data_IF_127926550273
#
_entry.id   IF_127926550273
#
_cell.length_a   1.000
_cell.length_b   1.000
_cell.length_c   1.000
_cell.angle_alpha   90.00
_cell.angle_beta   90.00
_cell.angle_gamma   90.00
#
_symmetry.space_group_name_H-M   'P 1'
#
loop_
_entity.id
_entity.type
_entity.pdbx_description
1 polymer ?
#
# COMPACT_ATOMS: atom_id res chain seq x y z
N UNK A 1 -20.40 -60.57 -27.36
CA UNK A 1 -20.25 -61.06 -29.04
C UNK A 1 -19.36 -59.50 -29.45
N UNK A 2 -18.03 -59.51 -29.61
CA UNK A 2 -17.49 -60.36 -30.87
C UNK A 2 -17.31 -58.73 -32.04
N UNK A 3 -16.06 -58.55 -33.08
CA UNK A 3 -15.07 -59.10 -32.75
C UNK A 3 -13.88 -58.39 -32.90
N UNK A 4 -12.84 -59.42 -32.78
CA UNK A 4 -11.49 -58.63 -32.94
C UNK A 4 -10.69 -58.95 -34.17
N UNK A 5 -9.87 -57.51 -34.36
CA UNK A 5 -8.43 -58.37 -35.30
C UNK A 5 -7.34 -57.92 -34.72
N UNK A 6 -6.34 -58.49 -34.88
CA UNK A 6 -4.83 -58.78 -34.34
C UNK A 6 -3.84 -58.87 -35.21
N UNK A 7 -2.70 -58.15 -34.87
CA UNK A 7 -1.22 -58.49 -35.85
C UNK A 7 -0.69 -57.24 -34.82
N UNK A 8 0.89 -57.62 -34.29
CA UNK A 8 2.09 -58.00 -34.21
C UNK A 8 2.76 -58.45 -35.33
N UNK A 9 4.07 -58.64 -35.20
CA UNK A 9 5.53 -58.05 -33.91
C UNK A 9 6.19 -56.92 -34.37
N UNK A 10 7.61 -57.30 -33.88
CA UNK A 10 8.58 -58.32 -33.23
C UNK A 10 9.99 -57.54 -32.73
N UNK A 11 10.23 -57.32 -31.31
CA UNK A 11 11.59 -56.59 -30.81
C UNK A 11 11.69 -55.89 -31.00
N UNK A 12 13.35 -55.19 -30.15
CA UNK A 12 14.27 -56.08 -29.29
C UNK A 12 14.62 -54.78 -28.08
N UNK A 13 14.73 -55.36 -26.93
CA UNK A 13 15.57 -55.48 -25.76
C UNK A 13 17.22 -53.95 -25.52
N UNK A 14 16.18 -53.12 -24.48
CA UNK A 14 17.12 -53.36 -23.28
C UNK A 14 18.50 -52.13 -23.44
N UNK A 15 19.14 -51.78 -22.10
CA UNK A 15 20.02 -50.44 -22.24
C UNK A 15 21.57 -50.68 -21.25
N UNK A 16 22.52 -50.12 -21.52
CA UNK A 16 23.70 -49.89 -20.30
C UNK A 16 24.97 -49.11 -21.29
N UNK A 17 26.27 -49.12 -20.91
CA UNK A 17 26.01 -47.96 -19.28
C UNK A 17 27.58 -47.47 -19.56
N UNK A 18 28.18 -46.77 -18.61
CA UNK A 18 28.90 -45.61 -18.77
C UNK A 18 30.39 -45.80 -19.71
N UNK A 19 30.80 -45.03 -19.42
CA UNK A 19 32.87 -44.99 -19.85
C UNK A 19 33.43 -43.65 -18.40
N UNK A 20 33.86 -44.01 -17.30
CA UNK A 20 35.11 -43.36 -16.49
C UNK A 20 36.23 -43.06 -17.35
N UNK A 21 37.12 -41.31 -17.19
CA UNK A 21 38.88 -42.03 -16.93
C UNK A 21 39.06 -41.27 -15.55
N UNK A 22 40.02 -42.07 -15.33
CA UNK A 22 40.89 -41.60 -14.26
C UNK A 22 41.91 -41.00 -14.44
N UNK A 23 42.44 -39.50 -13.80
CA UNK A 23 43.61 -39.60 -13.18
C UNK A 23 43.94 -39.08 -11.52
N UNK A 24 44.83 -39.63 -10.90
CA UNK A 24 45.56 -39.46 -9.59
C UNK A 24 46.59 -38.87 -9.16
N UNK A 25 46.99 -38.58 -7.86
CA UNK A 25 48.26 -38.62 -7.71
C UNK A 25 48.89 -37.11 -7.34
N UNK A 26 48.70 -36.58 -5.71
CA UNK A 26 49.46 -36.33 -5.14
C UNK A 26 50.46 -34.96 -5.52
N UNK A 27 50.47 -33.84 -5.01
CA UNK A 27 51.58 -32.83 -4.51
C UNK A 27 51.22 -32.18 -3.20
N UNK A 28 51.92 -32.42 -2.47
CA UNK A 28 52.24 -31.88 -1.12
C UNK A 28 53.49 -30.68 -0.83
N UNK A 29 53.61 -29.82 0.12
CA UNK A 29 54.23 -28.72 0.73
C UNK A 29 54.73 -27.69 -0.43
N UNK A 30 55.36 -26.86 0.84
CA UNK A 30 55.83 -25.31 -0.03
C UNK A 30 54.10 -24.49 -0.53
N UNK A 31 53.92 -23.08 -0.17
CA UNK A 31 55.01 -22.16 0.89
C UNK A 31 53.97 -21.89 1.65
N UNK A 32 54.76 -21.62 2.96
CA UNK A 32 53.96 -21.43 3.93
C UNK A 32 54.73 -19.69 4.66
N UNK A 33 54.92 -18.81 4.10
CA UNK A 33 56.33 -17.92 4.56
C UNK A 33 55.69 -16.78 4.20
N UNK A 34 55.04 -15.98 4.14
CA UNK A 34 54.75 -14.44 3.88
C UNK A 34 53.80 -13.88 4.66
N UNK A 35 52.70 -14.58 5.17
CA UNK A 35 51.42 -13.86 5.58
C UNK A 35 51.43 -13.64 6.93
N UNK A 36 52.79 -13.06 7.68
CA UNK A 36 52.77 -12.93 9.38
C UNK A 36 53.58 -11.74 9.52
N UNK A 37 53.97 -10.32 8.47
CA UNK A 37 54.40 -9.48 8.65
C UNK A 37 53.71 -8.92 8.49
N UNK A 38 52.43 -8.22 7.74
CA UNK A 38 51.49 -7.04 7.67
C UNK A 38 50.75 -6.72 9.39
N UNK A 39 50.99 -7.67 10.35
CA UNK A 39 50.49 -7.37 11.27
C UNK A 39 50.75 -6.50 12.20
N UNK A 40 52.08 -6.17 12.23
CA UNK A 40 53.03 -5.60 13.95
C UNK A 40 53.34 -4.26 13.42
N UNK A 41 52.85 -3.54 12.30
CA UNK A 41 53.28 -2.11 12.19
C UNK A 41 51.94 -1.32 12.61
N UNK A 42 50.41 -1.83 12.78
CA UNK A 42 49.19 -1.03 12.93
C UNK A 42 49.23 -1.24 13.92
N UNK A 43 50.10 -1.84 15.27
CA UNK A 43 49.90 -1.68 16.67
C UNK A 43 50.28 -0.55 17.79
N UNK A 44 51.69 0.00 17.11
CA UNK A 44 52.26 0.83 17.60
C UNK A 44 52.11 2.52 17.81
N UNK A 45 50.59 2.94 16.65
CA UNK A 45 50.65 4.64 16.51
C UNK A 45 49.54 5.05 17.54
N UNK A 46 48.91 3.86 18.31
CA UNK A 46 47.39 4.98 19.17
C UNK A 46 47.47 4.93 20.25
N UNK A 47 48.96 5.58 21.05
CA UNK A 47 48.72 5.49 22.62
C UNK A 47 49.70 6.75 23.36
N UNK A 48 48.86 8.28 22.96
CA UNK A 48 49.42 9.62 23.71
C UNK A 48 48.36 10.65 23.33
N UNK A 49 48.61 11.52 24.30
CA UNK A 49 47.75 12.48 24.08
C UNK A 49 46.47 12.85 24.42
N UNK A 50 46.05 12.86 25.90
CA UNK A 50 44.88 12.90 26.30
C UNK A 50 44.53 14.80 27.06
N UNK A 51 43.97 15.29 26.12
CA UNK A 51 43.29 16.75 26.41
C UNK A 51 42.23 17.37 26.26
N UNK A 52 40.96 17.71 26.61
CA UNK A 52 39.82 18.91 26.50
C UNK A 52 39.98 19.94 26.07
N UNK A 53 39.26 20.29 25.27
CA UNK A 53 38.45 21.44 24.76
C UNK A 53 37.36 21.73 23.86
N UNK A 54 36.39 22.45 23.79
CA UNK A 54 35.25 22.30 22.65
C UNK A 54 35.58 22.90 21.50
N UNK A 55 33.94 23.01 21.15
CA UNK A 55 33.61 24.06 19.94
C UNK A 55 33.77 23.38 18.59
N UNK A 56 32.72 23.35 17.53
CA UNK A 56 32.26 23.55 16.39
C UNK A 56 33.36 22.69 15.16
N UNK A 57 32.80 22.08 14.19
CA UNK A 57 32.81 22.31 12.83
C UNK A 57 34.07 21.79 11.61
N UNK A 58 33.41 20.87 11.44
CA UNK A 58 33.96 20.49 9.79
C UNK A 58 34.75 19.31 9.63
N UNK A 59 34.56 18.39 8.53
CA UNK A 59 35.48 17.60 8.07
C UNK A 59 36.04 16.61 8.43
N UNK A 60 35.99 15.02 8.05
CA UNK A 60 35.63 14.89 6.41
C UNK A 60 35.57 13.02 6.54
N UNK A 61 34.91 12.41 6.31
CA UNK A 61 34.60 11.12 6.21
C UNK A 61 33.82 10.64 4.71
N UNK A 62 35.31 10.23 3.82
CA UNK A 62 35.20 10.16 2.16
C UNK A 62 34.44 9.08 2.18
N UNK A 63 33.19 8.06 2.68
CA UNK A 63 32.45 7.22 2.23
C UNK A 63 32.02 7.32 0.45
N UNK A 64 31.81 6.39 -0.16
CA UNK A 64 30.95 6.38 -1.32
C UNK A 64 29.88 7.34 -1.32
N UNK A 65 30.18 8.85 -2.08
CA UNK A 65 28.91 9.38 -2.20
C UNK A 65 28.31 9.10 -3.94
N UNK A 66 27.42 8.06 -4.21
CA UNK A 66 26.46 8.44 -4.98
C UNK A 66 25.94 9.51 -4.91
N UNK A 67 26.00 10.04 -6.26
CA UNK A 67 25.19 11.32 -6.16
C UNK A 67 24.54 11.40 -5.88
N UNK A 68 24.02 12.58 -4.55
CA UNK A 68 22.64 12.87 -4.60
C UNK A 68 22.59 13.70 -5.29
N UNK A 69 22.00 13.65 -6.38
CA UNK A 69 21.34 14.30 -7.78
C UNK A 69 20.47 14.87 -6.93
N UNK A 70 20.60 16.24 -6.70
CA UNK A 70 19.38 17.31 -6.53
C UNK A 70 18.28 17.44 -7.62
N UNK A 71 17.70 16.63 -7.97
CA UNK A 71 17.40 16.53 -9.27
C UNK A 71 15.94 16.86 -9.03
N UNK A 72 15.70 18.08 -8.55
CA UNK A 72 14.50 19.16 -9.14
C UNK A 72 14.53 18.58 -10.43
N UNK A 73 13.52 17.89 -10.94
CA UNK A 73 12.83 17.37 -12.24
C UNK A 73 12.39 18.42 -13.13
N UNK A 74 12.78 18.77 -14.38
CA UNK A 74 12.39 19.47 -15.52
C UNK A 74 11.08 20.11 -14.57
N UNK A 75 11.18 21.52 -14.54
CA UNK A 75 10.55 22.93 -14.17
C UNK A 75 8.84 22.94 -14.80
N UNK A 76 8.37 21.50 -14.79
CA UNK A 76 7.26 21.24 -14.95
C UNK A 76 6.25 21.34 -13.36
N UNK A 77 5.42 22.90 -12.77
CA UNK A 77 4.58 22.68 -12.59
C UNK A 77 3.56 21.54 -12.22
N UNK A 78 4.14 20.42 -11.57
CA UNK A 78 3.33 19.57 -11.59
C UNK A 78 1.70 19.64 -10.94
N UNK A 79 1.57 20.31 -10.34
CA UNK A 79 -0.39 21.11 -10.62
C UNK A 79 -0.41 21.37 -11.42
N UNK A 80 -0.23 22.40 -12.58
CA UNK A 80 -0.26 22.52 -13.50
C UNK A 80 -0.47 22.07 -14.73
N UNK A 81 0.27 20.51 -14.39
CA UNK A 81 0.04 19.39 -15.31
C UNK A 81 -1.16 18.80 -15.24
N UNK A 82 -1.15 17.85 -13.95
CA UNK A 82 -2.08 17.37 -13.54
C UNK A 82 -3.50 18.54 -13.77
N UNK A 83 -3.65 19.37 -13.48
CA UNK A 83 -5.02 20.80 -13.97
C UNK A 83 -5.00 20.16 -16.04
N UNK A 84 -4.19 19.80 -16.64
CA UNK A 84 -4.51 19.52 -17.81
C UNK A 84 -4.94 18.07 -17.91
N UNK A 85 -4.36 17.57 -17.35
CA UNK A 85 -4.33 15.77 -17.05
C UNK A 85 -6.06 15.44 -16.85
N UNK A 86 -6.25 16.24 -16.12
CA UNK A 86 -7.38 15.68 -15.04
C UNK A 86 -8.34 16.96 -14.25
N UNK A 87 -9.01 17.92 -16.03
CA UNK A 87 -9.25 18.94 -14.89
C UNK A 87 -11.20 19.01 -14.05
N UNK A 88 -11.63 18.35 -14.70
CA UNK A 88 -12.78 17.83 -13.88
C UNK A 88 -12.73 17.53 -12.41
N UNK A 89 -11.56 16.28 -12.15
CA UNK A 89 -11.47 16.74 -10.40
C UNK A 89 -11.26 17.87 -9.69
N UNK A 90 -10.27 19.55 -10.35
CA UNK A 90 -10.04 20.44 -10.02
C UNK A 90 -11.10 21.41 -10.01
N UNK A 91 -12.43 20.69 -11.20
CA UNK A 91 -13.79 22.17 -11.07
C UNK A 91 -14.39 21.20 -10.10
N UNK A 92 -14.88 20.21 -9.80
CA UNK A 92 -16.00 19.76 -8.70
C UNK A 92 -14.96 19.62 -7.03
N UNK A 93 -13.84 19.51 -7.02
CA UNK A 93 -12.99 19.98 -5.58
C UNK A 93 -12.37 21.36 -5.31
N UNK A 94 -12.92 22.31 -4.72
CA UNK A 94 -11.84 23.34 -4.42
C UNK A 94 -10.94 23.18 -3.87
N UNK A 95 -9.90 24.07 -4.10
CA UNK A 95 -8.79 24.63 -3.51
C UNK A 95 -9.01 24.98 -1.77
N UNK A 96 -9.92 25.21 -1.46
CA UNK A 96 -10.24 25.88 -0.50
C UNK A 96 -11.05 24.91 0.49
N UNK A 97 -10.96 24.89 1.98
CA UNK A 97 -11.70 24.09 2.55
C UNK A 97 -11.92 24.91 3.85
N UNK A 98 -13.40 24.16 4.48
CA UNK A 98 -13.83 25.15 5.73
C UNK A 98 -12.67 24.58 6.84
N UNK A 99 -12.39 25.79 7.94
CA UNK A 99 -10.98 25.63 8.90
C UNK A 99 -11.83 24.78 9.81
N UNK A 100 -13.06 24.72 10.34
CA UNK A 100 -13.50 24.59 11.58
C UNK A 100 -13.97 22.92 11.53
N UNK A 101 -13.16 22.28 10.21
CA UNK A 101 -13.43 20.80 9.80
C UNK A 101 -12.43 19.83 10.13
N UNK A 102 -12.43 18.68 10.40
CA UNK A 102 -10.85 17.93 10.31
C UNK A 102 -10.48 17.81 9.14
N UNK A 103 -11.99 17.07 8.36
CA UNK A 103 -11.75 16.63 6.85
C UNK A 103 -11.89 17.98 5.83
N UNK A 104 -11.65 17.63 4.49
CA UNK A 104 -11.65 18.80 3.41
C UNK A 104 -12.98 18.81 3.30
N UNK A 105 -13.57 19.68 4.33
CA UNK A 105 -15.21 19.98 3.68
C UNK A 105 -15.33 20.92 2.74
N UNK A 106 -16.44 21.52 2.51
CA UNK A 106 -17.34 22.69 1.61
C UNK A 106 -18.49 22.25 1.25
N UNK A 107 -19.39 23.76 1.37
CA UNK A 107 -20.40 23.91 0.74
C UNK A 107 -20.80 23.78 -0.43
N UNK A 108 -21.41 22.99 -0.90
CA UNK A 108 -21.66 22.68 -2.55
C UNK A 108 -23.43 23.27 -2.86
N UNK A 109 -23.59 24.43 -3.68
CA UNK A 109 -24.75 24.88 -3.65
C UNK A 109 -25.88 23.82 -4.41
N UNK A 110 -26.74 23.70 -4.62
CA UNK A 110 -27.94 23.09 -5.36
C UNK A 110 -28.41 23.74 -5.99
N UNK A 111 -28.98 23.45 -7.45
CA UNK A 111 -29.77 24.38 -8.03
C UNK A 111 -31.09 24.06 -7.43
N UNK A 112 -32.31 24.82 -7.99
CA UNK A 112 -33.75 24.95 -7.19
C UNK A 112 -34.32 23.69 -7.78
N UNK A 113 -34.46 23.72 -9.23
CA UNK A 113 -34.91 22.59 -9.66
C UNK A 113 -33.70 21.27 -9.69
N UNK A 114 -33.08 20.95 -8.85
CA UNK A 114 -32.54 19.57 -8.20
C UNK A 114 -33.13 19.63 -6.81
N UNK A 115 -33.56 20.33 -6.03
CA UNK A 115 -34.00 19.98 -4.59
C UNK A 115 -35.16 18.96 -3.98
N UNK A 116 -35.47 18.37 -5.04
CA UNK A 116 -36.82 17.87 -4.87
C UNK A 116 -36.19 16.09 -5.83
N UNK A 117 -35.18 16.43 -6.88
CA UNK A 117 -34.30 15.18 -7.15
C UNK A 117 -33.76 14.38 -6.57
N UNK A 118 -33.83 13.00 -7.15
CA UNK A 118 -32.91 12.27 -6.28
C UNK A 118 -31.43 12.40 -6.93
N UNK A 119 -29.90 13.14 -6.13
CA UNK A 119 -28.63 13.52 -6.97
C UNK A 119 -28.11 12.41 -7.48
N UNK A 120 -28.26 11.27 -6.81
CA UNK A 120 -27.86 9.78 -7.45
C UNK A 120 -28.09 9.33 -8.10
N UNK A 121 -29.33 9.71 -8.94
CA UNK A 121 -30.12 9.16 -10.24
C UNK A 121 -28.78 8.73 -11.10
N UNK A 122 -28.18 9.13 -11.54
CA UNK A 122 -26.80 9.16 -12.43
C UNK A 122 -25.44 8.66 -12.44
N UNK A 123 -25.67 7.31 -11.24
CA UNK A 123 -25.17 6.69 -10.72
C UNK A 123 -24.95 5.61 -11.90
N UNK A 124 -24.34 5.25 -13.14
CA UNK A 124 -24.29 4.26 -14.10
C UNK A 124 -23.42 3.42 -13.97
N UNK A 125 -22.15 3.98 -13.49
CA UNK A 125 -20.77 3.04 -12.78
C UNK A 125 -20.77 2.19 -12.53
N UNK A 126 -19.61 1.26 -11.74
CA UNK A 126 -19.36 0.34 -10.72
C UNK A 126 -20.03 0.70 -9.16
N UNK A 127 -20.55 1.77 -9.29
CA UNK A 127 -21.07 2.19 -7.66
C UNK A 127 -22.97 2.39 -7.84
N UNK A 128 -23.48 2.09 -9.14
CA UNK A 128 -24.52 1.34 -9.02
C UNK A 128 -25.12 -0.21 -8.34
N UNK A 129 -23.71 -0.30 -7.99
CA UNK A 129 -24.44 -1.85 -7.32
C UNK A 129 -25.46 -1.65 -6.40
N UNK A 130 -26.29 -2.92 -6.16
CA UNK A 130 -27.18 -2.98 -5.25
C UNK A 130 -27.35 -2.11 -3.81
N UNK A 131 -26.03 -2.59 -3.18
CA UNK A 131 -25.75 -2.12 -1.76
C UNK A 131 -25.63 -0.67 -1.62
N UNK A 132 -24.78 0.04 -2.43
CA UNK A 132 -24.21 1.22 -2.71
C UNK A 132 -25.37 1.77 -2.90
N UNK A 133 -26.57 1.31 -4.02
CA UNK A 133 -27.49 2.37 -4.45
C UNK A 133 -28.71 2.14 -3.33
N UNK A 134 -28.73 1.18 -2.96
CA UNK A 134 -29.44 1.10 -1.80
C UNK A 134 -29.02 2.10 -0.30
N UNK A 135 -28.15 2.32 -0.48
CA UNK A 135 -27.38 3.62 1.10
C UNK A 135 -27.76 4.86 0.13
N UNK A 136 -27.49 4.91 -1.13
CA UNK A 136 -27.51 6.71 -2.23
C UNK A 136 -29.08 6.95 -1.54
N UNK A 137 -30.32 5.73 -2.19
CA UNK A 137 -31.56 5.89 -2.34
C UNK A 137 -31.88 6.46 -0.53
N UNK A 138 -31.27 6.02 0.24
CA UNK A 138 -31.88 6.16 1.35
C UNK A 138 -31.63 7.75 1.99
N UNK A 139 -30.59 8.01 1.59
CA UNK A 139 -30.25 9.67 1.67
C UNK A 139 -30.81 10.43 0.82
N UNK A 140 -31.13 9.94 -0.53
CA UNK A 140 -32.12 10.81 -1.45
C UNK A 140 -33.31 11.10 -0.58
N UNK A 141 -34.13 9.81 -0.12
CA UNK A 141 -35.28 10.39 0.55
C UNK A 141 -35.70 11.81 1.46
N UNK A 142 -34.63 11.79 1.92
CA UNK A 142 -34.05 12.93 3.04
C UNK A 142 -33.30 14.16 2.56
N UNK A 143 -32.89 14.12 1.49
CA UNK A 143 -32.13 14.75 0.86
C UNK A 143 -32.30 16.34 1.27
N UNK A 144 -33.38 17.03 0.91
CA UNK A 144 -33.67 18.39 1.53
C UNK A 144 -33.30 18.65 2.94
N UNK A 145 -33.42 17.45 4.02
CA UNK A 145 -33.18 17.68 5.55
C UNK A 145 -31.85 17.60 5.83
N UNK A 146 -30.85 17.01 5.01
CA UNK A 146 -29.43 17.36 5.03
C UNK A 146 -28.95 18.43 4.59
N UNK A 147 -29.42 19.58 4.04
CA UNK A 147 -29.35 21.30 3.07
C UNK A 147 -28.64 21.78 4.91
N UNK A 148 -28.26 22.86 3.88
CA UNK A 148 -28.30 24.35 4.91
C UNK A 148 -28.93 25.48 3.54
N UNK A 149 -29.93 26.15 4.14
CA UNK A 149 -30.09 27.17 3.54
C UNK A 149 -29.73 28.37 4.03
N UNK A 150 -29.64 29.44 2.83
CA UNK A 150 -29.13 30.56 3.02
C UNK A 150 -29.89 32.01 2.13
N UNK A 151 -31.12 32.31 3.15
CA UNK A 151 -31.70 33.21 1.95
C UNK A 151 -32.68 32.29 1.25
N UNK A 152 -32.65 32.36 0.05
CA UNK A 152 -33.27 31.54 -0.96
C UNK A 152 -32.51 30.64 -1.52
N UNK A 153 -31.12 30.51 -1.38
CA UNK A 153 -30.16 29.37 -1.71
C UNK A 153 -30.12 27.76 -0.82
N UNK A 154 -29.70 27.21 -1.52
CA UNK A 154 -29.05 25.59 -0.57
C UNK A 154 -28.31 24.97 -0.84
N UNK A 155 -27.74 24.23 -0.19
CA UNK A 155 -26.25 24.21 -0.28
C UNK A 155 -26.06 22.51 0.56
N UNK A 156 -25.44 21.68 0.16
CA UNK A 156 -25.22 20.04 0.57
C UNK A 156 -23.29 20.71 1.23
N UNK A 157 -22.98 20.05 2.61
CA UNK A 157 -22.25 19.45 2.82
C UNK A 157 -21.34 18.54 1.98
N UNK A 158 -20.45 18.59 1.35
CA UNK A 158 -19.19 18.18 0.86
C UNK A 158 -18.00 17.75 1.40
N UNK A 159 -17.51 16.35 1.78
CA UNK A 159 -16.54 16.50 2.74
C UNK A 159 -15.99 15.11 2.02
N UNK A 160 -14.17 15.39 1.75
CA UNK A 160 -13.29 14.08 1.41
C UNK A 160 -12.87 13.04 2.74
N UNK A 161 -12.36 12.04 2.03
CA UNK A 161 -11.63 11.13 3.74
C UNK A 161 -10.70 12.66 4.42
N UNK A 162 -10.54 12.37 5.35
CA UNK A 162 -9.61 12.63 6.12
C UNK A 162 -8.44 11.68 5.75
N UNK A 163 -8.42 10.70 5.88
CA UNK A 163 -6.98 9.68 5.93
C UNK A 163 -7.83 8.17 4.84
N UNK A 164 -6.50 7.82 4.53
CA UNK A 164 -6.44 6.66 3.40
C UNK A 164 -5.93 5.74 3.93
N UNK A 165 -6.28 4.16 4.12
CA UNK A 165 -5.45 3.63 4.50
C UNK A 165 -4.89 2.68 2.90
N UNK A 166 -3.75 2.71 2.44
CA UNK A 166 -3.54 3.11 1.07
C UNK A 166 -3.02 1.88 0.56
N UNK A 167 -2.66 0.71 1.54
CA UNK A 167 -1.95 -0.53 1.35
C UNK A 167 -1.27 -1.56 2.68
N UNK A 168 -1.17 -2.58 2.63
CA UNK A 168 -1.09 -3.45 1.12
C UNK A 168 -1.99 -4.32 1.23
N UNK A 169 -2.37 -5.02 0.15
CA UNK A 169 -3.17 -6.00 0.11
C UNK A 169 -2.60 -7.28 0.68
N UNK A 170 -3.44 -7.80 1.95
CA UNK A 170 -3.24 -8.80 2.31
C UNK A 170 -1.97 -8.74 3.64
N UNK A 171 -2.30 -7.96 4.12
CA UNK A 171 -1.75 -7.23 5.26
C UNK A 171 -2.80 -6.28 6.43
N UNK A 172 -3.86 -7.23 6.28
CA UNK A 172 -4.60 -7.05 7.27
C UNK A 172 -5.65 -5.61 7.40
N UNK A 173 -5.63 -5.00 6.59
CA UNK A 173 -6.08 -3.46 6.26
C UNK A 173 -7.82 -3.75 6.68
N UNK A 174 -8.46 -4.65 5.94
CA UNK A 174 -9.71 -4.56 5.95
C UNK A 174 -10.20 -4.85 7.43
N UNK A 175 -9.11 -5.16 8.63
CA UNK A 175 -9.80 -5.38 9.94
C UNK A 175 -9.04 -4.54 10.32
N UNK A 176 -7.98 -3.56 10.11
CA UNK A 176 -7.86 -2.30 10.59
C UNK A 176 -8.69 -1.27 10.38
N UNK A 177 -9.24 -0.99 9.19
CA UNK A 177 -10.31 -0.40 8.78
C UNK A 177 -11.68 -0.76 9.59
N UNK A 178 -11.57 -1.91 10.21
CA UNK A 178 -13.24 -2.27 10.92
C UNK A 178 -12.89 -1.64 11.91
N UNK A 179 -12.12 -1.64 12.58
CA UNK A 179 -11.62 -0.96 14.24
C UNK A 179 -11.81 0.04 14.35
N UNK A 180 -11.12 0.82 13.23
CA UNK A 180 -11.09 2.25 13.41
C UNK A 180 -12.57 3.20 13.26
N UNK A 181 -13.35 2.13 11.96
CA UNK A 181 -15.04 2.44 12.01
C UNK A 181 -15.55 1.93 12.89
N UNK A 182 -15.00 1.88 14.38
CA UNK A 182 -16.14 1.61 15.62
C UNK A 182 -15.41 2.66 16.72
N UNK A 183 -14.32 3.39 16.34
CA UNK A 183 -14.12 4.79 17.67
C UNK A 183 -15.71 5.73 17.29
N UNK A 184 -15.85 6.33 18.43
CA UNK A 184 -17.05 7.46 18.23
C UNK A 184 -17.06 8.12 17.51
N UNK A 185 -15.61 8.89 16.99
CA UNK A 185 -15.16 10.03 16.37
C UNK A 185 -14.62 9.24 14.77
N UNK A 186 -15.36 8.31 14.31
CA UNK A 186 -14.76 7.87 13.08
C UNK A 186 -16.47 7.43 12.64
N UNK A 187 -16.55 7.72 10.80
CA UNK A 187 -17.68 7.60 10.73
C UNK A 187 -16.87 6.77 9.45
N UNK A 188 -17.40 5.20 9.14
CA UNK A 188 -17.32 4.93 7.81
C UNK A 188 -17.40 5.28 6.67
N UNK A 189 -16.77 5.82 5.65
CA UNK A 189 -17.94 5.80 4.23
C UNK A 189 -18.40 4.92 3.44
N UNK A 190 -19.61 4.95 2.49
CA UNK A 190 -20.53 3.81 1.83
C UNK A 190 -19.81 2.65 1.25
N UNK A 191 -18.37 2.81 1.29
CA UNK A 191 -17.48 2.00 0.81
C UNK A 191 -15.99 1.75 1.61
N UNK A 192 -15.58 0.38 1.87
CA UNK A 192 -13.94 0.53 2.10
C UNK A 192 -13.02 0.81 1.40
N UNK A 193 -13.40 0.48 -0.28
CA UNK A 193 -13.11 0.17 -1.01
C UNK A 193 -13.40 0.72 -2.19
N UNK A 194 -13.40 2.19 -2.45
CA UNK A 194 -14.17 2.75 -3.77
C UNK A 194 -12.79 3.15 -4.73
N UNK A 195 -12.07 2.73 -4.93
CA UNK A 195 -11.15 2.63 -5.86
C UNK A 195 -10.57 3.50 -6.90
N UNK A 196 -10.98 4.68 -6.48
CA UNK A 196 -11.11 5.94 -7.35
C UNK A 196 -9.86 6.53 -7.97
N UNK A 197 -9.09 6.83 -6.83
CA UNK A 197 -7.64 7.36 -7.10
C UNK A 197 -6.82 7.03 -8.38
N UNK A 198 -7.35 5.39 -8.02
CA UNK A 198 -6.10 4.16 -9.20
C UNK A 198 -6.55 3.91 -10.43
N UNK A 199 -7.61 3.70 -10.23
CA UNK A 199 -8.35 2.78 -11.45
C UNK A 199 -9.71 3.29 -12.31
N UNK A 200 -9.92 4.84 -11.43
CA UNK A 200 -11.79 4.98 -11.46
C UNK A 200 -12.50 4.06 -11.37
N UNK A 201 -12.45 3.53 -10.02
CA UNK A 201 -13.24 2.52 -9.48
C UNK A 201 -12.88 0.74 -9.81
N UNK A 202 -13.45 0.03 -9.21
CA UNK A 202 -13.23 -1.32 -9.04
C UNK A 202 -14.48 -2.31 -8.83
N UNK A 203 -15.03 -3.05 -10.25
CA UNK A 203 -16.03 -4.24 -10.03
C UNK A 203 -15.34 -5.14 -9.71
N UNK A 204 -15.78 -6.32 -8.65
CA UNK A 204 -15.08 -7.33 -8.21
C UNK A 204 -15.28 -8.35 -9.58
N UNK A 205 -16.11 -8.33 -10.66
CA UNK A 205 -16.63 -9.03 -12.01
C UNK A 205 -15.31 -8.67 -12.80
N UNK A 206 -14.95 -7.57 -12.58
CA UNK A 206 -13.42 -7.20 -13.99
C UNK A 206 -12.69 -7.40 -13.11
N UNK A 207 -11.87 -8.17 -13.69
CA UNK A 207 -10.34 -8.99 -13.20
C UNK A 207 -9.25 -8.42 -14.40
N UNK A 208 -9.82 -7.57 -15.40
CA UNK A 208 -9.06 -6.91 -16.85
C UNK A 208 -9.25 -5.61 -16.38
N UNK A 209 -8.56 -4.68 -17.47
CA UNK A 209 -8.69 -3.37 -17.78
C UNK A 209 -10.34 -3.25 -18.04
N UNK A 210 -10.93 -1.98 -17.60
CA UNK A 210 -12.32 -1.39 -17.87
C UNK A 210 -12.14 -1.06 -19.01
N UNK A 211 -12.62 -0.80 -20.40
CA UNK A 211 -12.85 0.43 -21.45
C UNK A 211 -12.88 1.43 -20.71
N UNK A 212 -12.98 3.14 -21.38
CA UNK A 212 -13.17 4.56 -21.00
C UNK A 212 -14.16 4.80 -20.14
N UNK A 213 -14.32 3.98 -18.73
CA UNK A 213 -15.37 4.22 -17.96
C UNK A 213 -14.82 5.96 -17.45
N UNK A 214 -14.67 6.74 -17.97
CA UNK A 214 -14.57 8.14 -16.63
C UNK A 214 -15.60 8.34 -15.51
N UNK A 215 -15.56 7.58 -14.63
CA UNK A 215 -16.38 7.65 -13.52
C UNK A 215 -15.79 8.95 -12.92
N UNK A 216 -17.23 10.37 -12.91
CA UNK A 216 -16.96 11.48 -12.29
C UNK A 216 -17.03 11.27 -10.60
N UNK A 217 -16.11 12.44 -10.21
CA UNK A 217 -15.61 12.89 -9.18
C UNK A 217 -17.02 12.61 -8.08
N UNK A 218 -18.08 13.58 -9.00
CA UNK A 218 -19.57 13.60 -8.02
C UNK A 218 -19.37 11.99 -7.57
N UNK A 219 -19.53 11.00 -8.56
CA UNK A 219 -20.26 9.40 -7.66
C UNK A 219 -19.04 9.28 -6.73
N UNK A 220 -17.83 9.79 -6.55
CA UNK A 220 -16.99 9.61 -5.25
C UNK A 220 -17.11 10.20 -4.25
N UNK A 221 -17.58 11.20 -4.71
CA UNK A 221 -17.62 12.28 -3.11
C UNK A 221 -19.06 11.84 -2.63
N UNK A 222 -20.53 11.42 -3.53
CA UNK A 222 -21.95 11.14 -3.12
C UNK A 222 -21.38 9.92 -1.91
N UNK A 223 -20.15 8.74 -2.19
CA UNK A 223 -19.95 8.06 -1.02
C UNK A 223 -19.76 8.26 0.11
N UNK A 224 -19.46 9.53 0.59
CA UNK A 224 -19.09 10.17 1.70
C UNK A 224 -20.11 11.36 2.27
N UNK A 225 -21.46 11.59 1.53
CA UNK A 225 -22.66 12.49 1.51
C UNK A 225 -23.45 11.84 2.76
N UNK A 226 -23.20 10.97 3.06
CA UNK A 226 -23.90 10.06 4.58
C UNK A 226 -22.86 10.49 5.77
N UNK A 227 -21.60 10.46 5.36
CA UNK A 227 -20.93 10.66 6.32
C UNK A 227 -20.95 12.51 6.82
N UNK A 228 -20.60 13.33 5.72
CA UNK A 228 -20.67 14.78 5.87
C UNK A 228 -21.73 15.05 6.49
N UNK A 229 -22.95 14.71 6.27
CA UNK A 229 -24.28 14.68 7.21
C UNK A 229 -23.96 14.55 8.94
N UNK A 230 -23.07 13.66 8.81
CA UNK A 230 -22.86 13.18 10.64
C UNK A 230 -22.24 14.02 11.05
N UNK A 231 -21.03 14.01 10.43
CA UNK A 231 -20.33 15.10 10.83
C UNK A 231 -20.48 16.89 11.08
N UNK A 232 -21.11 17.51 10.38
CA UNK A 232 -22.36 18.29 10.18
C UNK A 232 -23.13 18.59 11.42
N UNK A 233 -23.64 17.22 12.02
CA UNK A 233 -24.79 17.62 13.21
C UNK A 233 -23.29 17.03 14.30
N UNK A 234 -22.71 16.18 14.62
CA UNK A 234 -21.59 15.51 15.88
C UNK A 234 -20.47 17.08 16.05
N UNK A 235 -21.28 18.09 16.22
CA UNK A 235 -19.98 19.54 16.93
C UNK A 235 -19.42 18.90 17.95
N UNK A 236 -17.96 19.41 18.45
CA UNK A 236 -17.59 19.41 20.01
C UNK A 236 -16.95 20.82 20.03
N UNK A 237 -17.06 20.91 21.31
CA UNK A 237 -16.53 22.32 22.14
C UNK A 237 -15.72 22.86 22.65
N UNK A 238 -14.43 23.24 22.19
CA UNK A 238 -13.19 23.06 22.84
C UNK A 238 -13.25 24.99 23.46
N UNK A 239 -12.26 24.64 23.81
CA UNK A 239 -11.31 26.51 24.76
C UNK A 239 -10.45 25.71 24.01
N UNK A 240 -10.30 27.47 23.68
CA UNK A 240 -8.86 28.01 23.37
C UNK A 240 -7.62 28.53 24.62
N UNK A 241 -6.33 28.49 24.44
CA UNK A 241 -5.80 28.91 25.56
C UNK A 241 -5.97 30.75 25.60
N UNK A 242 -6.65 30.87 24.61
CA UNK A 242 -7.45 32.62 25.17
C UNK A 242 -8.64 32.20 26.09
N UNK A 243 -9.38 31.10 26.14
CA UNK A 243 -10.80 30.95 27.06
C UNK A 243 -11.73 31.38 26.35
N UNK A 244 -11.70 31.16 24.77
CA UNK A 244 -12.38 31.22 23.82
C UNK A 244 -13.71 29.92 23.48
N UNK A 245 -14.68 30.20 23.77
CA UNK A 245 -14.97 28.64 22.79
C UNK A 245 -15.14 28.62 21.99
N UNK A 246 -14.96 28.04 21.18
CA UNK A 246 -14.50 27.36 19.50
C UNK A 246 -15.77 25.99 19.38
N UNK A 247 -16.07 25.83 18.30
CA UNK A 247 -16.95 24.85 18.02
C UNK A 247 -16.49 24.14 16.72
N UNK A 248 -15.56 22.59 16.49
CA UNK A 248 -14.86 22.22 16.08
C UNK A 248 -15.72 20.58 15.50
N UNK A 249 -15.46 20.27 13.95
CA UNK A 249 -16.18 19.10 13.36
C UNK A 249 -15.19 18.15 13.73
N UNK A 250 -14.99 17.51 14.55
CA UNK A 250 -13.83 16.69 14.83
C UNK A 250 -13.89 15.24 14.29
N UNK A 251 -15.02 14.68 14.12
CA UNK A 251 -15.31 13.69 13.37
C UNK A 251 -15.16 13.13 11.86
N UNK A 252 -14.45 12.02 11.87
CA UNK A 252 -13.93 11.97 10.43
C UNK A 252 -14.19 11.08 10.06
N UNK A 253 -14.25 11.19 8.38
CA UNK A 253 -14.26 9.78 7.23
C UNK A 253 -13.05 9.55 7.25
N UNK A 254 -13.11 8.31 6.20
CA UNK A 254 -11.64 7.69 5.64
C UNK A 254 -12.02 6.68 4.40
N UNK A 255 -11.04 6.73 3.82
CA UNK A 255 -11.29 4.77 2.81
C UNK A 255 -9.85 3.93 2.93
N UNK A 256 -10.04 2.54 2.39
CA UNK A 256 -8.98 1.90 2.94
C UNK A 256 -8.66 0.56 1.27
N UNK A 257 -8.82 1.98 0.60
CA UNK A 257 -8.54 0.81 -0.63
C UNK A 257 -7.16 0.48 -0.99
N UNK A 258 -6.81 -0.51 -1.02
CA UNK A 258 -5.28 -0.81 -1.21
C UNK A 258 -4.52 -0.79 -2.08
N UNK A 259 -4.94 -0.33 -2.66
CA UNK A 259 -4.60 -0.20 -4.06
C UNK A 259 -3.65 1.19 -4.90
N UNK A 260 -4.01 2.41 -3.51
CA UNK A 260 -3.42 3.67 -3.55
C UNK A 260 -2.28 3.76 -3.62
N UNK A 261 -1.40 2.84 -2.80
CA UNK A 261 -0.03 3.15 -2.77
C UNK A 261 0.70 2.52 -4.41
N UNK A 262 -0.10 1.27 -4.54
CA UNK A 262 1.35 0.78 -5.58
C UNK A 262 0.81 0.85 -7.04
N UNK A 263 -0.73 0.92 -7.27
CA UNK A 263 -1.29 1.05 -8.74
C UNK A 263 -1.50 1.96 -9.75
N UNK A 264 -0.63 2.35 -10.27
CA UNK A 264 -0.20 3.61 -10.74
C UNK A 264 -0.70 3.11 -12.54
N UNK A 265 -1.52 2.08 -12.84
CA UNK A 265 -1.38 2.14 -14.30
C UNK A 265 -2.43 3.05 -15.19
N UNK A 266 -3.08 3.59 -14.46
CA UNK A 266 -3.60 5.07 -15.05
C UNK A 266 -2.41 5.77 -15.72
N UNK A 267 -2.01 6.00 -14.54
CA UNK A 267 -0.57 6.90 -15.37
C UNK A 267 0.65 6.47 -16.40
N UNK A 268 0.76 5.30 -16.07
CA UNK A 268 1.33 4.43 -16.83
C UNK A 268 0.86 4.07 -18.12
N UNK A 269 0.06 4.78 -18.46
CA UNK A 269 -0.41 5.25 -19.76
C UNK A 269 -0.73 6.20 -20.05
N UNK A 270 -1.34 7.37 -19.18
CA UNK A 270 -1.49 9.03 -19.54
C UNK A 270 -0.18 9.78 -19.27
N UNK A 271 0.86 9.23 -18.55
CA UNK A 271 1.79 9.81 -18.34
C UNK A 271 3.18 9.32 -18.08
N UNK A 272 3.47 8.31 -18.73
CA UNK A 272 5.01 7.74 -18.97
C UNK A 272 6.32 8.45 -19.03
N UNK A 273 7.62 8.49 -18.55
CA UNK A 273 8.48 8.81 -19.50
C UNK A 273 9.80 8.08 -20.00
N UNK A 274 9.12 8.39 -21.40
CA UNK A 274 9.80 7.38 -22.36
C UNK A 274 11.44 7.34 -22.33
N UNK A 275 12.17 8.60 -21.84
CA UNK A 275 13.76 8.98 -21.51
C UNK A 275 14.15 8.41 -20.50
N UNK A 276 13.17 8.06 -19.19
CA UNK A 276 13.73 7.01 -18.06
C UNK A 276 12.73 5.94 -17.94
N UNK A 277 12.02 5.79 -18.83
CA UNK A 277 11.36 4.43 -18.72
C UNK A 277 10.51 4.06 -17.74
N UNK A 278 9.85 5.27 -17.09
CA UNK A 278 9.62 5.22 -15.66
C UNK A 278 8.39 5.89 -15.18
N UNK A 279 7.81 6.03 -14.55
CA UNK A 279 5.64 7.22 -14.59
C UNK A 279 6.54 8.41 -13.88
N UNK A 280 6.36 9.49 -14.51
CA UNK A 280 6.46 10.69 -14.81
C UNK A 280 5.34 11.44 -13.57
N UNK A 281 4.16 10.48 -13.72
CA UNK A 281 3.18 11.60 -12.45
C UNK A 281 2.66 9.88 -11.59
N UNK A 282 2.53 10.70 -10.42
CA UNK A 282 2.04 9.41 -9.54
C UNK A 282 0.28 9.59 -9.22
N UNK A 283 -0.58 8.28 -8.81
CA UNK A 283 -1.65 8.63 -7.58
C UNK A 283 -1.23 9.37 -6.60
N UNK A 284 0.05 9.42 -6.31
CA UNK A 284 0.46 10.28 -4.96
C UNK A 284 0.34 11.53 -5.27
N UNK A 285 0.97 12.15 -6.90
CA UNK A 285 1.16 13.67 -7.22
C UNK A 285 0.21 14.10 -7.07
N UNK A 286 -1.29 13.16 -7.87
CA UNK A 286 -2.68 13.80 -7.94
C UNK A 286 -3.11 14.04 -6.34
N UNK A 287 -3.18 13.28 -5.55
CA UNK A 287 -3.86 13.03 -4.23
C UNK A 287 -3.04 14.75 -3.53
N UNK A 288 -1.67 14.29 -3.30
CA UNK A 288 -0.82 16.02 -2.90
C UNK A 288 -1.58 17.08 -3.39
N UNK A 289 -1.60 17.21 -4.58
CA UNK A 289 -2.50 18.45 -6.09
C UNK A 289 -3.46 18.63 -5.14
N UNK A 290 -4.53 17.76 -4.83
CA UNK A 290 -6.11 17.71 -4.23
C UNK A 290 -6.39 17.89 -2.84
N UNK A 291 -5.63 16.97 -1.89
CA UNK A 291 -5.36 16.86 -0.35
C UNK A 291 -4.06 16.81 0.07
N UNK A 292 -3.20 18.44 0.15
CA UNK A 292 -1.70 17.94 0.30
C UNK A 292 -1.76 17.72 1.89
N UNK A 293 -2.85 17.75 2.86
CA UNK A 293 -2.56 17.16 4.47
C UNK A 293 -3.15 15.88 4.42
N UNK A 294 -3.90 15.36 3.70
CA UNK A 294 -4.32 14.20 3.93
C UNK A 294 -3.44 13.09 4.58
N UNK A 295 -3.71 12.36 5.75
CA UNK A 295 -3.07 11.34 6.28
C UNK A 295 -3.14 9.88 5.83
N UNK A 296 -2.28 8.88 5.57
CA UNK A 296 -1.93 8.06 5.09
C UNK A 296 -1.62 7.08 6.20
N UNK A 297 -2.19 5.52 6.20
CA UNK A 297 -1.72 4.52 6.75
C UNK A 297 -1.63 3.27 5.68
N UNK A 298 -0.08 3.04 6.45
CA UNK A 298 0.12 1.57 5.05
C UNK A 298 0.70 0.64 6.29
N UNK A 299 -0.24 -0.62 6.13
CA UNK A 299 -0.09 -2.02 7.03
C UNK A 299 0.97 -2.84 6.19
N UNK A 300 2.33 -3.16 6.29
CA UNK A 300 2.82 -3.89 5.40
C UNK A 300 3.39 -5.52 6.17
N UNK A 301 3.30 -6.18 6.18
CA UNK A 301 3.83 -7.94 6.73
C UNK A 301 5.19 -8.49 5.79
N UNK A 302 5.64 -9.51 6.25
CA UNK A 302 6.61 -10.48 5.67
C UNK A 302 6.13 -10.41 4.28
N UNK A 303 7.17 -9.69 3.27
CA UNK A 303 6.32 -9.74 1.47
C UNK A 303 6.72 -11.45 0.80
N UNK A 304 7.01 -12.28 1.56
CA UNK A 304 6.87 -13.74 1.30
C UNK A 304 5.63 -13.92 1.70
N UNK A 305 5.25 -13.96 3.17
CA UNK A 305 4.16 -14.42 3.71
C UNK A 305 2.94 -13.59 2.83
N UNK A 306 3.24 -12.32 2.57
CA UNK A 306 2.09 -11.53 1.91
C UNK A 306 1.99 -12.50 0.75
N UNK A 307 2.98 -12.18 -0.27
CA UNK A 307 2.80 -13.12 -1.62
C UNK A 307 1.72 -14.11 -1.42
N UNK A 308 2.23 -15.37 -0.78
CA UNK A 308 1.55 -16.79 -0.81
C UNK A 308 0.19 -16.41 -0.02
N UNK A 309 0.00 -15.42 1.11
CA UNK A 309 -1.41 -15.37 1.49
C UNK A 309 -2.18 -14.51 0.15
N UNK A 310 -1.29 -13.82 -0.41
CA UNK A 310 -2.42 -13.72 -1.88
C UNK A 310 -2.74 -14.45 -2.74
N UNK A 311 -1.69 -15.68 -2.85
CA UNK A 311 -2.29 -16.69 -3.48
C UNK A 311 -2.95 -17.37 -3.10
N UNK A 312 -2.81 -17.53 -1.82
CA UNK A 312 -3.99 -18.23 -1.14
C UNK A 312 -5.53 -17.92 -1.20
N UNK A 313 -5.54 -16.51 -1.91
CA UNK A 313 -6.94 -15.56 -1.65
C UNK A 313 -7.27 -15.62 -2.95
N UNK A 314 -6.27 -15.02 -4.01
CA UNK A 314 -7.16 -15.09 -5.23
C UNK A 314 -7.13 -16.14 -6.20
N UNK A 315 -6.37 -17.36 -5.72
CA UNK A 315 -6.55 -18.47 -6.84
C UNK A 315 -8.04 -19.25 -6.41
N UNK A 316 -8.54 -19.46 -7.40
CA UNK A 316 -9.86 -20.43 -7.23
C UNK A 316 -9.37 -21.99 -7.89
N UNK A 317 -10.39 -22.90 -7.13
CA UNK A 317 -10.46 -24.00 -7.82
C UNK A 317 -8.95 -24.60 -6.77
N UNK A 318 -8.57 -25.94 -7.66
CA UNK A 318 -7.38 -26.33 -6.56
C UNK A 318 -6.01 -25.54 -5.94
N UNK A 319 -5.39 -25.63 -5.45
CA UNK A 319 -4.56 -25.07 -4.43
C UNK A 319 -3.59 -26.02 -3.75
N UNK A 320 -2.17 -25.40 -4.40
CA UNK A 320 -0.65 -26.81 -3.87
C UNK A 320 0.18 -25.58 -3.52
N UNK A 321 0.86 -25.89 -2.08
CA UNK A 321 2.47 -25.29 -2.66
C UNK A 321 3.41 -25.54 -3.45
N UNK A 322 3.20 -26.85 -4.64
CA UNK A 322 3.54 -27.01 -6.07
C UNK A 322 3.17 -25.86 -6.98
N UNK A 323 1.93 -25.78 -6.96
CA UNK A 323 1.72 -24.90 -8.21
C UNK A 323 2.04 -23.09 -7.74
N UNK A 324 2.20 -22.60 -6.51
CA UNK A 324 3.07 -21.49 -6.07
C UNK A 324 3.80 -21.17 -6.13
N UNK A 325 4.90 -22.36 -6.01
CA UNK A 325 6.03 -22.36 -6.36
C UNK A 325 6.59 -22.04 -7.97
N UNK A 326 5.92 -23.10 -8.96
CA UNK A 326 6.14 -22.47 -10.16
C UNK A 326 5.67 -21.12 -10.73
N UNK A 327 4.72 -20.70 -10.25
CA UNK A 327 4.22 -19.72 -10.32
C UNK A 327 4.91 -18.41 -10.16
N UNK A 328 6.02 -18.45 -9.02
CA UNK A 328 7.16 -18.11 -8.26
C UNK A 328 7.95 -17.77 -9.31
N UNK A 329 8.45 -18.72 -9.66
CA UNK A 329 9.50 -19.22 -10.59
C UNK A 329 9.55 -18.10 -11.99
N UNK A 330 8.29 -18.29 -12.50
CA UNK A 330 7.56 -17.21 -13.77
C UNK A 330 7.28 -15.46 -13.10
N UNK A 331 7.60 -15.63 -12.23
CA UNK A 331 7.50 -13.92 -11.61
C UNK A 331 8.74 -13.59 -11.36
N UNK A 332 9.74 -14.10 -10.89
CA UNK A 332 10.78 -14.17 -10.53
C UNK A 332 11.73 -13.63 -12.07
N UNK A 333 11.71 -14.93 -12.73
CA UNK A 333 11.87 -14.39 -14.04
C UNK A 333 11.54 -13.36 -14.85
N UNK A 334 10.44 -13.20 -15.24
CA UNK A 334 9.65 -12.13 -15.32
C UNK A 334 10.14 -10.39 -14.77
N UNK A 335 10.21 -10.56 -13.44
CA UNK A 335 10.99 -9.44 -13.21
C UNK A 335 12.51 -9.22 -13.40
N UNK A 336 13.68 -10.56 -13.40
CA UNK A 336 15.03 -10.24 -13.73
C UNK A 336 15.18 -9.83 -15.12
N UNK A 337 14.03 -10.36 -15.94
CA UNK A 337 14.15 -10.29 -17.71
C UNK A 337 13.99 -8.66 -17.73
N UNK A 338 13.08 -8.08 -17.04
CA UNK A 338 12.70 -6.83 -17.44
C UNK A 338 14.18 -6.08 -16.78
N UNK A 339 14.38 -6.16 -15.29
CA UNK A 339 15.82 -5.49 -14.96
C UNK A 339 17.01 -5.70 -15.74
N UNK A 340 16.90 -6.43 -16.93
CA UNK A 340 18.36 -6.05 -17.76
C UNK A 340 18.20 -4.86 -18.15
N UNK A 341 17.56 -4.34 -18.95
CA UNK A 341 17.00 -2.77 -19.01
C UNK A 341 16.79 -1.91 -18.59
N UNK A 342 16.39 -2.22 -17.77
CA UNK A 342 15.24 -1.70 -16.48
C UNK A 342 15.48 -1.02 -15.13
N UNK A 343 15.19 0.14 -14.27
CA UNK A 343 15.67 0.17 -13.16
C UNK A 343 14.38 -0.25 -12.30
N UNK A 344 14.83 -1.28 -10.87
CA UNK A 344 13.57 -1.34 -10.58
C UNK A 344 12.57 -0.83 -10.43
N UNK A 345 12.69 0.74 -10.02
CA UNK A 345 11.24 1.40 -10.30
C UNK A 345 10.73 1.08 -11.37
N UNK A 346 11.33 1.41 -12.23
CA UNK A 346 10.32 0.80 -13.96
C UNK A 346 9.80 -0.63 -13.92
N UNK A 347 10.64 -1.24 -13.41
CA UNK A 347 9.97 -3.09 -13.60
C UNK A 347 9.05 -2.62 -12.29
N UNK A 348 8.93 -2.28 -11.01
CA UNK A 348 8.29 -2.03 -10.40
C UNK A 348 6.61 -1.37 -10.35
N UNK A 349 6.87 -0.65 -11.36
CA UNK A 349 5.36 -0.09 -12.02
C UNK A 349 4.86 -0.58 -13.12
N UNK A 350 5.94 -1.23 -14.30
CA UNK A 350 5.73 -1.74 -15.59
C UNK A 350 4.16 -2.28 -15.58
N UNK A 351 3.40 -1.32 -16.44
CA UNK A 351 1.90 -1.83 -16.61
C UNK A 351 1.47 -3.52 -16.83
N UNK A 352 2.52 -4.21 -17.53
CA UNK A 352 2.37 -5.00 -18.60
C UNK A 352 3.89 -5.76 -17.92
N UNK A 353 4.30 -6.16 -17.00
CA UNK A 353 5.35 -7.24 -16.77
C UNK A 353 4.30 -8.64 -16.33
N UNK A 354 5.23 -9.81 -16.59
CA UNK A 354 5.08 -10.67 -16.81
C UNK A 354 5.07 -11.90 -15.53
N UNK A 355 3.62 -11.27 -14.95
CA UNK A 355 3.15 -12.07 -12.92
C UNK A 355 1.71 -12.08 -13.39
N UNK A 356 1.60 -13.33 -12.78
CA UNK A 356 0.13 -13.89 -12.52
C UNK A 356 -0.48 -12.84 -11.61
N UNK A 357 -1.76 -12.83 -12.18
CA UNK A 357 -2.48 -11.90 -11.12
C UNK A 357 -2.62 -12.73 -9.80
N UNK A 358 -2.68 -13.57 -9.36
CA UNK A 358 -2.66 -14.07 -8.09
C UNK A 358 -1.16 -14.35 -7.32
N UNK A 359 -0.05 -14.26 -7.87
CA UNK A 359 1.14 -14.11 -7.55
C UNK A 359 2.10 -12.67 -7.68
N UNK A 360 1.80 -11.36 -7.61
CA UNK A 360 2.07 -10.33 -7.57
C UNK A 360 3.30 -10.13 -6.96
N UNK A 361 4.50 -9.84 -7.44
CA UNK A 361 5.82 -10.20 -7.12
C UNK A 361 5.82 -8.97 -6.50
N UNK A 362 6.36 -7.55 -7.53
CA UNK A 362 6.09 -6.16 -7.31
C UNK A 362 5.81 -5.69 -6.22
N UNK A 363 4.72 -6.14 -6.20
CA UNK A 363 3.57 -5.58 -4.56
C UNK A 363 4.07 -5.84 -3.11
N UNK A 364 5.50 -6.48 -3.35
CA UNK A 364 6.06 -6.62 -2.05
C UNK A 364 7.52 -5.56 -1.76
N UNK A 365 7.59 -5.03 -2.71
CA UNK A 365 8.83 -3.99 -2.60
C UNK A 365 8.32 -2.68 -2.40
N UNK A 366 8.17 -2.83 -1.13
CA UNK A 366 7.70 -1.42 -0.38
C UNK A 366 8.77 -0.10 -0.11
N UNK A 367 10.07 -0.59 -0.22
CA UNK A 367 10.81 0.53 -0.51
C UNK A 367 10.68 1.81 -1.76
N UNK A 368 10.68 0.85 -2.45
CA UNK A 368 10.25 2.15 -3.94
C UNK A 368 9.07 2.72 -3.90
N UNK A 369 7.98 1.63 -3.38
CA UNK A 369 6.39 2.51 -3.03
C UNK A 369 6.86 4.07 -2.27
N UNK A 370 7.39 3.12 -1.32
CA UNK A 370 7.88 4.54 -0.14
C UNK A 370 8.27 5.72 -0.39
N UNK A 371 9.90 5.25 -0.97
CA UNK A 371 10.75 6.63 -1.59
C UNK A 371 9.95 7.62 -2.61
N UNK A 372 9.01 6.83 -3.45
CA UNK A 372 8.19 7.95 -3.97
C UNK A 372 7.29 8.60 -3.28
N UNK A 373 6.26 8.15 -2.48
CA UNK A 373 5.63 8.79 -1.13
C UNK A 373 5.88 10.05 -0.67
N UNK A 374 7.43 9.22 0.20
CA UNK A 374 7.90 10.12 0.46
C UNK A 374 8.54 11.39 0.40
N UNK A 375 8.64 11.56 -0.85
CA UNK A 375 9.31 12.44 -1.99
C UNK A 375 7.80 13.50 -2.03
N UNK A 376 7.00 12.68 -1.81
CA UNK A 376 5.51 13.74 -2.70
C UNK A 376 5.27 14.32 -1.36
N UNK A 377 5.23 13.15 0.15
CA UNK A 377 4.50 13.61 1.23
C UNK A 377 5.14 13.61 2.80
N UNK A 378 5.34 14.98 3.66
CA UNK A 378 5.91 14.63 4.67
C UNK A 378 5.65 13.25 5.70
N UNK A 379 6.76 13.24 6.10
CA UNK A 379 7.21 11.48 6.89
C UNK A 379 5.92 11.65 7.96
N UNK A 380 5.23 12.47 8.75
CA UNK A 380 4.20 12.45 9.51
C UNK A 380 2.94 12.53 8.97
N UNK A 381 2.79 12.29 7.32
CA UNK A 381 1.60 12.49 7.04
C UNK A 381 1.52 10.60 6.50
N UNK A 382 2.37 10.05 6.91
CA UNK A 382 1.98 8.64 6.05
C UNK A 382 2.97 7.44 7.99
N UNK A 383 1.77 7.04 8.37
CA UNK A 383 1.65 5.88 9.50
C UNK A 383 2.48 4.62 8.66
N UNK A 384 3.43 4.12 9.02
CA UNK A 384 4.00 2.78 8.21
C UNK A 384 4.17 1.52 9.45
N UNK A 385 3.33 0.88 9.55
CA UNK A 385 3.37 -0.70 10.56
C UNK A 385 3.23 -1.75 9.66
N UNK A 386 4.06 -2.75 11.30
CA UNK A 386 3.88 -3.76 10.57
C UNK A 386 2.53 -4.84 11.12
N UNK A 387 2.25 -5.73 10.19
CA UNK A 387 1.16 -6.75 10.71
C UNK A 387 1.63 -7.68 11.75
N UNK A 388 3.03 -7.75 11.70
CA UNK A 388 3.52 -8.82 12.93
C UNK A 388 3.31 -8.16 14.20
N UNK A 389 3.84 -7.13 14.35
CA UNK A 389 3.45 -6.17 15.40
C UNK A 389 1.98 -6.27 15.89
N UNK A 390 1.24 -5.69 15.14
CA UNK A 390 -0.45 -6.06 15.10
C UNK A 390 -0.83 -7.02 16.32
N UNK A 391 -0.05 -8.56 15.42
CA UNK A 391 -0.07 -9.62 16.03
C UNK A 391 -0.20 -9.96 17.59
N UNK A 392 1.28 -9.13 18.08
CA UNK A 392 2.08 -9.39 19.10
C UNK A 392 1.46 -8.87 20.50
N UNK A 393 1.34 -7.09 19.93
CA UNK A 393 0.47 -6.23 20.80
C UNK A 393 -0.87 -5.15 19.76
N UNK A 394 -2.31 -5.66 19.80
CA UNK A 394 -3.08 -5.45 19.26
C UNK A 394 -3.85 -4.42 19.79
N UNK A 395 -3.21 -3.52 20.74
CA UNK A 395 -3.92 -2.78 22.03
C UNK A 395 -3.23 -1.14 21.15
N UNK A 396 -1.51 -1.20 21.43
CA UNK A 396 -0.29 -0.18 21.30
C UNK A 396 -0.53 -0.10 19.96
N UNK A 397 -0.46 -1.07 19.18
CA UNK A 397 -0.90 -0.56 17.62
C UNK A 397 -1.97 -0.25 17.05
N UNK A 398 -3.09 -0.29 17.49
CA UNK A 398 -4.26 0.79 17.25
C UNK A 398 -3.86 2.16 17.92
N UNK A 399 -3.99 2.22 19.18
CA UNK A 399 -3.27 3.44 19.76
C UNK A 399 -2.79 3.91 19.17
N UNK A 400 -1.56 3.85 18.26
CA UNK A 400 -0.65 4.77 17.28
C UNK A 400 -1.41 5.36 16.34
N UNK A 401 -2.52 4.64 15.87
CA UNK A 401 -3.74 5.06 14.50
C UNK A 401 -4.76 6.31 15.28
N UNK A 402 -5.20 5.93 16.29
CA UNK A 402 -6.24 6.86 16.88
C UNK A 402 -4.97 8.22 16.92
N UNK A 403 -3.57 7.96 17.59
CA UNK A 403 -3.11 9.08 17.62
C UNK A 403 -2.44 9.83 16.62
N UNK A 404 -2.20 9.05 15.80
CA UNK A 404 -1.33 9.43 14.27
C UNK A 404 -3.14 10.20 13.61
N UNK A 405 -4.05 9.66 13.91
CA UNK A 405 -5.58 10.73 13.31
C UNK A 405 -5.97 11.45 14.19
N UNK A 406 -5.52 12.10 15.81
CA UNK A 406 -5.51 12.93 16.35
C UNK A 406 -7.11 12.82 16.74
N UNK A 407 -7.74 11.57 16.97
CA UNK A 407 -8.81 10.94 18.03
C UNK A 407 -8.78 11.08 19.20
N UNK A 408 -10.37 11.44 19.60
CA UNK A 408 -10.72 11.61 21.30
C UNK A 408 -9.95 10.40 21.63
N UNK A 409 -10.24 10.56 22.90
CA UNK A 409 -9.78 9.14 24.01
C UNK A 409 -10.81 8.41 23.70
N UNK A 410 -10.32 6.89 24.38
CA UNK A 410 -11.11 5.54 24.52
C UNK A 410 -11.83 5.37 26.02
N UNK A 411 -13.06 6.13 26.14
CA UNK A 411 -13.18 6.67 27.45
C UNK A 411 -14.44 5.46 28.20
N UNK A 412 -14.83 4.55 27.74
CA UNK A 412 -15.81 3.79 27.73
C UNK A 412 -15.32 1.86 27.97
N UNK A 413 -15.43 1.06 28.49
CA UNK A 413 -14.90 -0.40 28.07
C UNK A 413 -16.19 -0.79 27.19
N UNK A 414 -17.04 -0.16 26.77
CA UNK A 414 -17.83 -0.64 25.57
C UNK A 414 -17.18 -0.34 24.12
N UNK A 415 -16.70 1.15 23.74
CA UNK A 415 -15.99 1.51 22.82
C UNK A 415 -14.88 0.47 22.82
N UNK A 416 -13.77 0.63 24.29
CA UNK A 416 -12.69 -0.73 24.17
C UNK A 416 -12.79 -1.81 23.56
N UNK A 417 -14.19 -3.06 23.64
CA UNK A 417 -14.23 -3.76 22.93
C UNK A 417 -14.80 -3.53 21.60
N UNK A 418 -15.64 -2.87 21.93
CA UNK A 418 -15.79 -3.02 20.52
C UNK A 418 -14.40 -2.49 19.15
N UNK A 419 -13.04 -1.76 19.93
CA UNK A 419 -12.30 -1.48 19.09
C UNK A 419 -11.05 -2.89 19.53
N UNK A 420 -10.67 -2.93 20.33
CA UNK A 420 -9.38 -3.66 20.57
C UNK A 420 -9.88 -5.02 20.51
N UNK A 421 -11.68 -5.81 21.53
CA UNK A 421 -11.80 -7.59 21.77
C UNK A 421 -12.07 -7.72 20.43
N UNK A 422 -12.49 -7.24 19.36
CA UNK A 422 -12.97 -7.63 17.99
C UNK A 422 -12.48 -9.19 17.71
N UNK A 423 -12.98 -9.85 16.91
CA UNK A 423 -12.66 -11.00 16.16
C UNK A 423 -12.03 -10.47 15.29
N UNK A 424 -10.70 -11.45 15.00
CA UNK A 424 -10.06 -10.67 13.16
C UNK A 424 -11.07 -10.96 12.37
N UNK A 425 -11.03 -10.08 11.21
CA UNK A 425 -12.00 -9.86 10.04
C UNK A 425 -11.10 -10.94 8.82
N UNK A 426 -11.57 -11.69 7.96
CA UNK A 426 -11.03 -11.87 6.77
C UNK A 426 -9.56 -12.82 7.27
N UNK A 427 -9.75 -13.67 8.01
CA UNK A 427 -8.95 -14.69 8.55
C UNK A 427 -8.85 -15.64 7.43
N UNK A 428 -7.53 -16.44 7.33
CA UNK A 428 -7.29 -17.55 6.25
C UNK A 428 -8.48 -18.03 6.42
N UNK A 429 -9.32 -18.80 5.24
CA UNK A 429 -10.52 -19.51 5.44
C UNK A 429 -9.49 -21.21 5.87
N UNK A 430 -10.55 -21.89 5.84
CA UNK A 430 -10.37 -23.55 6.49
C UNK A 430 -9.67 -24.11 5.70
N UNK A 431 -10.10 -24.31 4.22
CA UNK A 431 -10.36 -24.59 2.65
C UNK A 431 -8.79 -24.14 2.63
N UNK A 432 -8.31 -23.22 2.64
CA UNK A 432 -6.99 -22.24 2.57
C UNK A 432 -6.19 -22.90 3.48
N UNK A 433 -6.14 -23.26 4.44
CA UNK A 433 -5.15 -23.72 5.32
C UNK A 433 -4.88 -24.98 5.17
N UNK A 434 -5.77 -25.89 4.43
CA UNK A 434 -5.62 -27.32 4.77
C UNK A 434 -4.32 -27.28 3.18
N UNK A 435 -4.29 -26.16 2.76
CA UNK A 435 -3.09 -25.64 1.77
C UNK A 435 -1.67 -25.88 2.67
N UNK A 436 -1.42 -25.76 3.78
CA UNK A 436 -0.44 -25.65 4.43
C UNK A 436 0.75 -24.66 4.37
N UNK A 437 1.75 -25.32 4.58
CA UNK A 437 2.86 -24.14 4.44
C UNK A 437 3.25 -23.86 2.27
N UNK A 438 4.23 -22.74 2.05
CA UNK A 438 4.89 -22.92 0.96
C UNK A 438 5.84 -23.77 1.01
N UNK A 439 6.02 -24.12 -0.31
CA UNK A 439 7.51 -25.37 -0.01
C UNK A 439 8.39 -24.42 0.79
N UNK A 440 9.55 -24.77 1.32
CA UNK A 440 10.91 -24.69 2.00
C UNK A 440 11.84 -23.95 1.14
N UNK A 441 12.06 -24.81 -0.16
CA UNK A 441 12.79 -24.10 -1.66
C UNK A 441 11.90 -22.73 -1.81
N UNK A 442 10.94 -22.65 -1.70
CA UNK A 442 10.21 -21.33 -2.51
C UNK A 442 10.12 -20.11 -1.32
N UNK A 443 10.02 -20.76 0.09
CA UNK A 443 10.24 -19.58 0.94
C UNK A 443 11.89 -19.33 0.81
N UNK A 444 12.82 -20.02 0.40
CA UNK A 444 14.31 -19.39 0.48
C UNK A 444 14.17 -18.52 -0.09
N UNK A 445 13.34 -18.97 -2.14
CA UNK A 445 13.92 -18.22 -3.20
C UNK A 445 13.24 -16.29 -3.07
N UNK A 446 12.15 -16.55 -2.15
CA UNK A 446 11.52 -15.32 -2.27
C UNK A 446 12.40 -14.35 -1.26
N UNK A 447 12.64 -14.89 0.28
CA UNK A 447 13.73 -14.29 0.91
C UNK A 447 15.10 -13.95 0.41
N UNK A 448 15.50 -14.73 0.09
CA UNK A 448 16.82 -14.13 -1.10
C UNK A 448 16.27 -12.83 -2.15
N UNK A 449 15.44 -12.99 -3.38
CA UNK A 449 14.82 -11.95 -3.77
C UNK A 449 14.36 -10.31 -2.68
N UNK A 450 13.52 -11.09 -2.22
CA UNK A 450 13.36 -9.50 -1.51
C UNK A 450 14.55 -8.93 -0.51
N UNK A 451 15.31 -9.61 -0.18
CA UNK A 451 16.54 -9.03 0.67
C UNK A 451 17.07 -7.68 0.82
N UNK A 452 17.63 -7.79 -0.52
CA UNK A 452 18.43 -6.31 -0.94
C UNK A 452 16.83 -5.04 -0.87
N UNK A 453 15.78 -5.12 -1.30
CA UNK A 453 14.71 -4.30 -0.96
C UNK A 453 13.78 -3.75 0.63
N UNK A 454 14.17 -5.22 1.50
CA UNK A 454 13.89 -5.49 2.75
C UNK A 454 15.04 -4.48 3.50
N UNK A 455 15.93 -4.71 2.78
CA UNK A 455 17.28 -3.40 3.72
C UNK A 455 17.47 -1.89 2.97
N UNK A 456 16.72 -2.12 2.33
CA UNK A 456 16.49 -0.46 1.48
C UNK A 456 15.05 0.18 1.75
N UNK A 457 14.42 -0.57 2.43
CA UNK A 457 13.09 -0.45 3.35
C UNK A 457 13.31 -0.52 4.79
N UNK A 458 14.42 -1.34 5.60
CA UNK A 458 14.72 -0.63 7.23
C UNK A 458 15.24 0.20 6.99
N UNK A 459 16.44 0.81 5.84
CA UNK A 459 17.53 2.05 6.19
C UNK A 459 16.41 2.90 5.80
N UNK A 460 15.70 2.95 4.88
CA UNK A 460 14.27 4.28 4.56
C UNK A 460 13.42 5.23 6.14
N UNK A 461 13.58 3.31 6.41
CA UNK A 461 12.32 3.99 7.87
C UNK A 461 13.03 3.96 9.34
N UNK A 462 14.37 3.93 9.07
CA UNK A 462 15.42 3.78 10.38
C UNK A 462 14.73 2.57 11.50
N UNK A 463 14.62 1.10 10.69
CA UNK A 463 14.17 0.33 11.93
C UNK A 463 14.16 -1.52 11.15
N UNK A 464 15.01 -1.80 11.95
CA UNK A 464 16.04 -3.52 11.41
C UNK A 464 14.97 -4.53 11.88
N UNK A 465 13.34 -4.14 12.06
CA UNK A 465 11.83 -5.15 12.19
C UNK A 465 12.15 -5.02 10.55
N UNK A 466 11.90 -4.35 9.99
CA UNK A 466 12.00 -4.15 8.47
C UNK A 466 12.27 -5.16 7.90
N UNK A 467 13.43 -6.00 8.31
CA UNK A 467 14.45 -7.06 7.39
C UNK A 467 13.96 -8.06 7.32
N UNK A 468 12.73 -8.12 8.37
CA UNK A 468 12.14 -9.73 8.52
C UNK A 468 13.00 -10.83 8.65
N UNK A 469 14.20 -10.43 9.24
CA UNK A 469 15.12 -11.75 9.83
C UNK A 469 14.03 -12.66 10.89
N UNK A 470 14.33 -14.00 10.37
CA UNK A 470 13.83 -15.27 11.32
C UNK A 470 14.27 -14.56 12.74
N UNK A 471 14.22 -14.25 14.09
CA UNK A 471 15.00 -14.50 15.39
C UNK A 471 15.48 -16.02 14.90
N UNK A 472 16.79 -16.11 14.77
CA UNK A 472 17.86 -17.04 14.90
C UNK A 472 17.59 -18.42 15.90
N UNK A 473 17.09 -19.45 15.60
CA UNK A 473 16.78 -20.24 17.10
C UNK A 473 18.68 -20.55 17.79
N UNK A 474 18.73 -20.48 18.26
CA UNK A 474 20.36 -19.79 19.33
C UNK A 474 19.76 -21.10 19.65
N UNK A 475 20.51 -22.19 19.46
CA UNK A 475 20.52 -24.25 19.44
C UNK A 475 20.91 -23.96 21.26
N UNK A 476 20.24 -24.12 22.59
CA UNK A 476 20.33 -23.59 23.97
C UNK A 476 19.90 -24.95 24.20
N UNK A 477 21.03 -26.13 24.03
CA UNK A 477 21.15 -27.42 24.79
C UNK A 477 20.16 -28.60 23.57
#
# INVERSE_FOLDING_TARGET
MTSSKTRGCLSSLTPGKPRTHFLSGKCLVFVASVALLCVLDFALKLKEGTRRVTTENSGTWSVFKAKESDQTTSGINMTKELLRLDPTIFAEIPRQTLPDFKNPCWYEKIPEAELNSNPYRTHKNCYSDKKTMKSLNKIAKHFRDGLVQNGTEYFRLRCLPYFYIIGMPKCGTSDLYHRLTKHPDVVGGMRKEPHYWTRRCFDSRMTGDIPNVTVPVREYLDLFDGAARIIKTQIKKHLTSSGQKVVNHDVITGEASVSTLYDNRRWGREAWDMSRNEPSVLVASLLQAVQPHARFILTIRDPTERLYSEYLYFTHGDKSAASFHDNVIVAIDGFNNCLKNNSVRSCTYEPNLVEKRTVRLRLGLYDVYLRDWFHIFPRDQILVQRLEDRSRDPRGTMMRVLEFLQLGPVESKSQENAIFTLNKKHVRKPKDARVGPMLPKTQRMLNEFYRPYNQQLADLLNDKRFLWLKESTVSNL
#
